data_IF_379230158424
#
_entry.id   IF_379230158424
#
_cell.length_a   1.000
_cell.length_b   1.000
_cell.length_c   1.000
_cell.angle_alpha   90.00
_cell.angle_beta   90.00
_cell.angle_gamma   90.00
#
_symmetry.space_group_name_H-M   'P 1'
#
loop_
_entity.id
_entity.type
_entity.pdbx_description
1 polymer ?
#
# COMPACT_ATOMS: atom_id res chain seq x y z
N UNK A 1 -15.48 6.13 -0.25
CA UNK A 1 -14.54 7.39 -1.36
C UNK A 1 -14.91 7.37 -3.00
N UNK A 2 -15.99 7.65 -3.75
CA UNK A 2 -16.30 6.80 -4.97
C UNK A 2 -15.92 7.94 -5.78
N UNK A 3 -14.68 7.36 -6.51
CA UNK A 3 -13.92 8.05 -7.71
C UNK A 3 -13.38 6.47 -8.32
N UNK A 4 -13.22 6.77 -9.92
CA UNK A 4 -13.06 5.75 -10.86
C UNK A 4 -11.82 5.21 -10.51
N UNK A 5 -11.70 3.87 -11.00
CA UNK A 5 -10.17 3.53 -10.50
C UNK A 5 -9.12 3.50 -11.35
N UNK A 6 -9.47 4.89 -12.22
CA UNK A 6 -8.21 5.46 -13.59
C UNK A 6 -8.04 6.28 -12.51
N UNK A 7 -8.44 6.89 -11.65
CA UNK A 7 -7.55 8.30 -10.76
C UNK A 7 -7.00 7.60 -9.42
N UNK A 8 -7.39 6.19 -8.96
CA UNK A 8 -6.11 5.81 -8.12
C UNK A 8 -4.59 5.75 -9.30
N UNK A 9 -3.86 6.74 -8.83
CA UNK A 9 -2.42 6.29 -9.11
C UNK A 9 -1.34 5.27 -8.03
N UNK A 10 -1.03 4.50 -7.97
CA UNK A 10 -0.31 3.24 -7.53
C UNK A 10 1.09 3.97 -7.75
N UNK A 11 1.99 3.75 -6.52
CA UNK A 11 3.04 4.19 -6.33
C UNK A 11 3.55 3.34 -5.42
N UNK A 12 5.15 2.46 -6.43
CA UNK A 12 5.66 1.63 -5.59
C UNK A 12 7.10 2.24 -5.22
N UNK A 13 7.67 2.15 -4.04
CA UNK A 13 9.08 2.81 -4.29
C UNK A 13 9.93 1.41 -3.51
N UNK A 14 11.08 1.42 -4.13
CA UNK A 14 12.00 0.27 -4.13
C UNK A 14 13.10 0.78 -2.73
N UNK A 15 13.75 -0.24 -2.24
CA UNK A 15 14.51 0.17 -0.71
C UNK A 15 15.02 0.89 -0.97
N UNK A 16 16.07 0.24 -2.45
CA UNK A 16 17.26 1.12 -3.10
C UNK A 16 16.85 1.10 -4.23
N UNK A 17 16.40 2.95 -4.82
CA UNK A 17 16.28 2.90 -5.99
C UNK A 17 17.58 2.97 -7.30
N UNK A 18 17.85 2.42 -7.31
CA UNK A 18 19.02 2.52 -8.92
C UNK A 18 19.20 3.25 -9.47
N UNK A 19 17.86 3.41 -10.05
CA UNK A 19 17.54 3.95 -10.86
C UNK A 19 17.73 5.63 -11.14
N UNK A 20 16.79 5.77 -9.63
CA UNK A 20 17.23 7.49 -9.45
C UNK A 20 18.58 7.72 -8.97
N UNK A 21 18.94 7.08 -8.41
CA UNK A 21 21.05 7.31 -8.08
C UNK A 21 21.55 7.47 -9.44
N UNK A 22 21.44 6.56 -10.33
CA UNK A 22 21.86 6.62 -12.02
C UNK A 22 21.89 8.43 -12.09
N UNK A 23 20.64 8.42 -12.19
CA UNK A 23 20.14 9.48 -13.12
C UNK A 23 20.91 11.36 -12.41
N UNK A 24 21.01 10.88 -10.99
CA UNK A 24 21.94 12.04 -10.41
C UNK A 24 22.87 11.31 -9.88
N UNK A 25 23.87 11.10 -11.10
CA UNK A 25 25.26 10.69 -10.72
C UNK A 25 25.98 9.81 -10.38
N UNK A 26 25.33 8.92 -9.62
CA UNK A 26 25.79 7.78 -7.95
C UNK A 26 25.67 6.83 -9.11
N UNK A 27 26.67 5.84 -9.82
CA UNK A 27 26.81 4.70 -10.35
C UNK A 27 27.24 3.45 -9.06
N UNK A 28 26.50 3.48 -8.41
CA UNK A 28 26.75 2.53 -7.19
C UNK A 28 26.18 1.05 -7.44
N UNK A 29 25.67 0.70 -8.08
CA UNK A 29 24.50 -0.38 -8.72
C UNK A 29 25.35 -1.85 -8.72
N UNK A 30 26.64 -1.38 -9.50
CA UNK A 30 27.46 -2.27 -9.96
C UNK A 30 28.47 -2.51 -8.55
N UNK A 31 28.27 -2.17 -7.55
CA UNK A 31 29.19 -2.16 -6.52
C UNK A 31 28.08 -3.23 -5.42
N UNK A 32 27.20 -3.34 -5.76
CA UNK A 32 26.32 -4.45 -5.01
C UNK A 32 26.38 -5.45 -5.93
N UNK A 33 26.02 -5.39 -7.27
CA UNK A 33 25.49 -6.79 -8.83
C UNK A 33 26.77 -7.60 -8.65
N UNK A 34 27.76 -6.66 -8.61
CA UNK A 34 29.34 -8.05 -8.47
C UNK A 34 29.65 -8.54 -7.09
N UNK A 35 28.69 -8.29 -5.77
CA UNK A 35 28.85 -9.16 -4.81
C UNK A 35 27.48 -9.85 -4.77
N UNK A 36 26.58 -9.72 -5.63
CA UNK A 36 25.45 -11.08 -6.00
C UNK A 36 24.88 -10.21 -4.87
N UNK A 37 24.25 -9.34 -4.44
CA UNK A 37 23.31 -8.95 -3.93
C UNK A 37 21.98 -8.87 -4.50
N UNK A 38 21.67 -8.84 -6.10
CA UNK A 38 20.45 -8.28 -6.32
C UNK A 38 19.29 -9.13 -6.07
N UNK A 39 19.32 -10.42 -6.01
CA UNK A 39 18.23 -10.98 -5.24
C UNK A 39 18.38 -10.73 -3.52
N UNK A 40 19.08 -10.20 -2.86
CA UNK A 40 18.33 -9.40 -1.69
C UNK A 40 17.65 -8.54 -1.85
N UNK A 41 17.90 -7.17 -2.58
CA UNK A 41 16.74 -6.64 -3.29
C UNK A 41 15.98 -7.30 -3.76
N UNK A 42 15.67 -7.87 -4.17
CA UNK A 42 14.53 -8.45 -5.19
C UNK A 42 13.62 -9.08 -4.17
N UNK A 43 14.01 -9.65 -2.88
CA UNK A 43 13.20 -10.13 -1.50
C UNK A 43 13.18 -9.31 -0.78
N UNK A 44 13.88 -8.10 -0.83
CA UNK A 44 13.76 -6.78 0.29
C UNK A 44 12.45 -6.09 -0.41
N UNK A 45 12.03 -5.95 -1.33
CA UNK A 45 11.03 -5.15 -2.59
C UNK A 45 9.70 -6.03 -2.43
N UNK A 46 9.89 -7.27 -2.50
CA UNK A 46 9.12 -8.37 -1.95
C UNK A 46 8.10 -8.16 -3.20
N UNK A 47 6.53 -9.23 -2.83
CA UNK A 47 5.65 -8.93 -4.01
C UNK A 47 5.01 -8.04 -3.74
N UNK A 48 4.36 -7.02 -4.84
CA UNK A 48 3.62 -5.81 -4.45
C UNK A 48 2.04 -6.89 -5.15
N UNK A 49 1.12 -6.18 -4.45
CA UNK A 49 -0.42 -6.45 -5.31
C UNK A 49 -1.26 -4.96 -5.29
N UNK A 50 -0.37 -4.70 -6.47
CA UNK A 50 -1.44 -3.17 -7.37
C UNK A 50 -2.91 -3.23 -7.09
N UNK A 51 -3.80 -4.33 -7.65
CA UNK A 51 -5.21 -4.44 -7.65
C UNK A 51 -6.17 -5.02 -6.47
N UNK A 52 -5.03 -5.39 -5.80
CA UNK A 52 -6.21 -5.86 -3.93
C UNK A 52 -5.60 -4.48 -3.97
N UNK A 53 -4.37 -3.84 -3.64
CA UNK A 53 -4.85 -2.23 -2.73
C UNK A 53 -5.43 -1.70 -3.52
N UNK A 54 -5.48 -1.24 -4.58
CA UNK A 54 -6.83 -0.26 -5.47
C UNK A 54 -7.97 -0.62 -4.94
N UNK A 55 -8.39 -1.73 -5.30
CA UNK A 55 -9.63 -2.58 -4.79
C UNK A 55 -10.13 -2.54 -3.11
N UNK A 56 -9.23 -3.07 -2.23
CA UNK A 56 -9.22 -2.45 -1.11
C UNK A 56 -9.38 -1.05 -0.84
N UNK A 57 -8.66 -0.05 -1.00
CA UNK A 57 -9.00 1.44 -1.38
C UNK A 57 -10.10 1.76 -1.45
N UNK A 58 -10.54 1.54 -2.76
CA UNK A 58 -12.17 2.06 -3.44
C UNK A 58 -13.26 0.94 -2.17
N UNK A 59 -13.23 0.06 -1.75
CA UNK A 59 -13.98 -0.19 -0.80
C UNK A 59 -13.91 0.34 0.52
N UNK A 60 -12.22 0.74 0.87
CA UNK A 60 -12.29 1.21 2.72
C UNK A 60 -13.71 2.53 2.68
N UNK A 61 -13.96 2.49 3.89
CA UNK A 61 -14.70 3.55 4.62
C UNK A 61 -13.90 3.67 5.88
N UNK A 62 -14.04 4.99 5.97
CA UNK A 62 -14.00 5.96 7.21
C UNK A 62 -15.19 6.02 8.28
N UNK A 63 -14.91 5.25 9.57
CA UNK A 63 -15.90 5.22 10.44
C UNK A 63 -16.00 6.70 11.20
N UNK A 64 -16.37 7.14 11.36
CA UNK A 64 -16.44 8.32 12.55
C UNK A 64 -16.94 7.94 13.42
N UNK A 65 -16.86 8.45 15.35
CA UNK A 65 -17.24 8.45 16.26
C UNK A 65 -18.77 8.05 16.11
N UNK A 66 -19.40 9.07 15.26
CA UNK A 66 -20.92 9.25 15.60
C UNK A 66 -21.37 7.81 14.60
N UNK A 67 -20.90 7.75 12.95
CA UNK A 67 -21.50 6.18 12.91
C UNK A 67 -20.93 5.39 13.55
N UNK A 68 -19.73 4.74 14.39
CA UNK A 68 -19.92 3.83 14.90
C UNK A 68 -20.91 3.88 16.51
N UNK A 69 -20.91 4.94 16.66
CA UNK A 69 -22.14 5.33 17.92
C UNK A 69 -23.61 4.63 17.19
N UNK A 70 -24.07 4.89 15.96
CA UNK A 70 -24.98 5.06 15.42
C UNK A 70 -25.39 2.86 14.88
N UNK A 71 -24.22 3.13 14.78
CA UNK A 71 -23.98 1.47 14.69
C UNK A 71 -24.29 0.50 15.89
N UNK A 72 -23.69 1.02 17.49
CA UNK A 72 -23.61 0.32 18.53
C UNK A 72 -25.07 0.07 18.61
N UNK A 73 -25.70 1.39 18.18
CA UNK A 73 -27.17 1.72 18.39
C UNK A 73 -28.26 0.43 17.99
N UNK A 74 -27.89 0.46 17.17
CA UNK A 74 -28.74 -0.54 15.91
C UNK A 74 -27.98 -1.73 16.14
N UNK A 75 -27.17 -2.43 16.78
CA UNK A 75 -26.67 -3.39 17.34
C UNK A 75 -27.46 -3.86 18.42
N UNK A 76 -27.29 -3.02 19.34
CA UNK A 76 -28.15 -3.06 20.62
C UNK A 76 -29.95 -3.37 20.02
N UNK A 77 -30.41 -2.62 19.24
CA UNK A 77 -31.46 -2.79 18.94
C UNK A 77 -31.86 -3.57 18.31
N UNK A 78 -31.44 -4.69 17.55
CA UNK A 78 -30.96 -5.97 16.56
C UNK A 78 -30.93 -7.11 18.09
N UNK A 79 -30.26 -7.10 19.16
CA UNK A 79 -30.00 -7.97 20.20
C UNK A 79 -29.79 -6.86 21.14
N UNK A 80 -31.07 -7.00 22.08
CA UNK A 80 -30.86 -6.24 23.29
C UNK A 80 -30.52 -6.40 24.78
N UNK A 81 -29.60 -8.00 24.20
CA UNK A 81 -28.34 -8.43 25.36
C UNK A 81 -27.39 -7.62 25.11
N UNK A 82 -26.95 -7.66 24.18
CA UNK A 82 -25.87 -7.19 23.86
C UNK A 82 -25.07 -5.91 24.73
#
# INVERSE_FOLDING_TARGET
>A
MEFPESELCFLSEKIVDFDSLSANGFEVKQHFTSQGWDKYFDMLNGPIYPDLLKKFWMKAKVFDKHEAKKEELAAIERDPSL
#
